data_IF_396545068321
#
_entry.id   IF_396545068321
#
_cell.length_a   1.000
_cell.length_b   1.000
_cell.length_c   1.000
_cell.angle_alpha   90.00
_cell.angle_beta   90.00
_cell.angle_gamma   90.00
#
_symmetry.space_group_name_H-M   'P 1'
#
loop_
_entity.id
_entity.type
_entity.pdbx_description
1 polymer ?
#
# COMPACT_ATOMS: atom_id res chain seq x y z
N UNK A 1 27.10 16.05 1.14
CA UNK A 1 26.34 14.70 0.66
C UNK A 1 25.18 14.68 1.47
N UNK A 2 23.90 14.11 0.14
CA UNK A 2 22.89 14.38 0.51
C UNK A 2 22.56 12.68 1.57
N UNK A 3 21.31 12.38 2.08
CA UNK A 3 20.82 11.41 2.79
C UNK A 3 20.66 10.19 1.94
N UNK A 4 20.49 10.56 0.55
CA UNK A 4 20.39 9.59 -0.40
C UNK A 4 21.77 8.88 -1.25
N UNK A 5 23.16 9.25 -0.48
CA UNK A 5 23.43 8.70 -1.02
C UNK A 5 24.20 7.51 -0.31
N UNK A 6 23.67 6.93 0.67
CA UNK A 6 23.75 5.94 1.59
C UNK A 6 23.25 4.35 0.92
N UNK A 7 22.19 4.85 -0.20
CA UNK A 7 21.78 4.12 -0.56
C UNK A 7 21.66 3.29 -2.15
N UNK A 8 22.73 4.23 -2.84
CA UNK A 8 23.22 3.47 -4.09
C UNK A 8 23.95 2.80 -4.04
N UNK A 9 24.08 1.03 -3.60
CA UNK A 9 25.09 0.48 -4.65
C UNK A 9 23.67 -0.98 -4.86
N UNK A 10 24.39 -1.31 -6.37
CA UNK A 10 23.93 -2.60 -6.59
C UNK A 10 23.58 -2.69 -8.08
N UNK A 11 24.15 -3.07 -9.44
CA UNK A 11 23.92 -3.58 -10.42
C UNK A 11 23.17 -5.01 -10.71
N UNK A 12 22.46 -4.23 -11.66
CA UNK A 12 22.06 -5.43 -13.05
C UNK A 12 22.11 -6.89 -12.97
N UNK A 13 20.84 -7.68 -12.48
CA UNK A 13 20.24 -8.22 -13.53
C UNK A 13 18.41 -8.17 -13.64
N UNK A 14 18.16 -7.87 -14.70
CA UNK A 14 16.57 -7.65 -14.64
C UNK A 14 15.71 -8.98 -14.53
N UNK A 15 16.09 -9.43 -13.07
CA UNK A 15 14.96 -10.67 -12.45
C UNK A 15 13.27 -10.04 -11.86
N UNK A 16 12.96 -10.53 -12.79
CA UNK A 16 10.94 -9.96 -12.55
C UNK A 16 11.10 -9.88 -10.65
N UNK A 17 10.95 -8.96 -10.37
CA UNK A 17 10.78 -8.07 -8.93
C UNK A 17 9.63 -7.84 -8.95
N UNK A 18 8.53 -9.54 -9.13
CA UNK A 18 6.76 -8.85 -8.63
C UNK A 18 6.75 -9.46 -7.17
N UNK A 19 6.08 -8.73 -6.33
CA UNK A 19 6.55 -9.22 -5.48
C UNK A 19 4.57 -9.82 -5.06
N UNK A 20 4.45 -10.91 -4.58
CA UNK A 20 3.19 -11.09 -4.51
C UNK A 20 2.51 -11.61 -2.89
N UNK A 21 3.34 -11.02 -2.04
CA UNK A 21 2.83 -10.72 -0.71
C UNK A 21 1.31 -10.53 -0.23
N UNK A 22 0.95 -9.34 -1.20
CA UNK A 22 -0.16 -8.84 -1.27
C UNK A 22 -0.73 -7.89 -2.47
N UNK A 23 -0.40 -9.06 -3.50
CA UNK A 23 -0.70 -8.84 -4.73
C UNK A 23 -2.19 -8.58 -4.78
N UNK A 24 -2.17 -7.64 -5.93
CA UNK A 24 -4.01 -7.45 -6.32
C UNK A 24 -3.93 -6.94 -7.96
N UNK A 25 -5.15 -7.64 -8.58
CA UNK A 25 -5.40 -7.34 -9.95
C UNK A 25 -6.59 -6.78 -9.92
N UNK A 26 -6.82 -5.64 -10.83
CA UNK A 26 -8.11 -5.78 -11.33
C UNK A 26 -8.29 -5.45 -13.15
N UNK A 27 -9.55 -6.71 -13.44
CA UNK A 27 -10.02 -7.06 -14.63
C UNK A 27 -10.98 -5.64 -14.90
N UNK A 28 -11.28 -5.54 -16.12
CA UNK A 28 -12.14 -4.83 -16.71
C UNK A 28 -13.62 -5.80 -16.85
N UNK A 29 -12.70 -7.11 -17.80
CA UNK A 29 -13.47 -7.64 -18.26
C UNK A 29 -12.98 -9.60 -18.03
N UNK A 30 -14.00 -10.68 -18.10
CA UNK A 30 -13.18 -11.74 -18.24
C UNK A 30 -14.06 -12.89 -19.00
N UNK A 31 -12.98 -13.68 -19.51
CA UNK A 31 -13.58 -14.78 -20.86
C UNK A 31 -13.82 -16.10 -20.29
N UNK A 32 -14.70 -16.59 -20.37
CA UNK A 32 -14.91 -18.25 -19.85
C UNK A 32 -14.51 -18.86 -21.35
N UNK A 33 -13.59 -19.98 -21.19
CA UNK A 33 -13.50 -20.98 -21.88
C UNK A 33 -13.52 -22.43 -21.34
N UNK A 34 -14.48 -23.44 -21.95
CA UNK A 34 -14.46 -24.94 -21.64
C UNK A 34 -13.94 -25.92 -22.71
N UNK A 35 -13.08 -26.90 -22.01
CA UNK A 35 -12.86 -27.57 -23.01
C UNK A 35 -12.23 -27.03 -24.63
N UNK A 36 -11.84 -26.19 -24.03
CA UNK A 36 -11.00 -25.33 -25.65
C UNK A 36 -11.50 -24.40 -25.96
N UNK A 37 -13.29 -24.46 -25.72
CA UNK A 37 -13.98 -23.54 -26.37
C UNK A 37 -14.29 -22.16 -25.43
N UNK A 38 -14.25 -21.18 -26.63
CA UNK A 38 -14.80 -20.09 -25.85
C UNK A 38 -16.48 -19.92 -25.52
N UNK A 39 -17.03 -20.06 -24.40
CA UNK A 39 -18.41 -19.82 -24.13
C UNK A 39 -19.51 -18.81 -23.74
N UNK A 40 -18.10 -17.53 -23.38
CA UNK A 40 -18.76 -16.55 -23.22
C UNK A 40 -17.72 -15.54 -22.78
N UNK A 41 -18.14 -14.36 -22.98
CA UNK A 41 -17.48 -12.71 -22.24
C UNK A 41 -18.58 -12.25 -21.44
N UNK A 42 -17.90 -11.49 -20.65
CA UNK A 42 -18.50 -10.92 -19.21
C UNK A 42 -17.69 -9.61 -18.86
N UNK A 43 -18.34 -8.36 -18.84
CA UNK A 43 -17.90 -7.29 -18.60
C UNK A 43 -18.12 -6.71 -17.44
N UNK A 44 -18.39 -7.72 -16.40
CA UNK A 44 -17.97 -7.77 -14.98
C UNK A 44 -16.49 -7.68 -14.24
N UNK A 45 -16.14 -6.87 -13.80
CA UNK A 45 -14.79 -5.99 -13.00
C UNK A 45 -14.65 -7.65 -11.97
N UNK A 46 -13.46 -7.92 -12.06
CA UNK A 46 -13.14 -8.75 -10.98
C UNK A 46 -11.95 -8.11 -10.34
N UNK A 47 -11.48 -8.41 -8.38
CA UNK A 47 -10.53 -8.34 -8.35
C UNK A 47 -9.65 -9.45 -8.38
N UNK A 48 -8.65 -10.04 -8.47
CA UNK A 48 -7.79 -11.09 -7.79
C UNK A 48 -6.64 -10.80 -6.79
N UNK A 49 -6.77 -11.45 -5.91
CA UNK A 49 -5.57 -10.53 -4.50
C UNK A 49 -4.76 -12.33 -4.03
N UNK A 50 -3.55 -11.95 -4.47
CA UNK A 50 -2.54 -12.83 -4.23
C UNK A 50 -1.75 -12.56 -2.70
N UNK A 51 -2.35 -13.47 -1.53
CA UNK A 51 -1.81 -13.08 -0.27
C UNK A 51 -1.04 -14.06 0.56
N UNK A 52 0.60 -14.04 0.78
CA UNK A 52 1.35 -14.69 1.62
C UNK A 52 1.37 -14.14 3.04
N UNK A 53 0.10 -15.83 3.54
CA UNK A 53 -0.36 -15.74 4.93
C UNK A 53 -0.42 -16.84 5.27
N UNK A 54 0.04 -17.80 4.48
CA UNK A 54 0.02 -19.82 4.67
C UNK A 54 1.55 -19.72 5.67
N UNK A 55 0.98 -19.67 6.72
CA UNK A 55 2.40 -20.06 8.12
C UNK A 55 3.06 -21.26 7.47
N UNK A 56 4.65 -21.30 7.80
CA UNK A 56 5.18 -22.21 7.60
C UNK A 56 5.62 -23.00 6.21
N UNK A 57 5.02 -22.33 5.34
CA UNK A 57 5.27 -22.86 3.77
C UNK A 57 5.73 -21.71 3.09
N UNK A 58 7.12 -21.58 2.60
CA UNK A 58 7.48 -20.87 1.78
C UNK A 58 7.15 -20.96 0.37
N UNK A 59 6.80 -19.87 -0.16
CA UNK A 59 6.35 -19.45 -1.60
C UNK A 59 4.72 -19.85 -2.03
N UNK A 60 3.90 -20.34 -0.72
CA UNK A 60 2.85 -20.41 -0.39
C UNK A 60 1.70 -19.35 -0.50
N UNK A 61 0.66 -19.22 -0.91
CA UNK A 61 -0.53 -17.99 -0.74
C UNK A 61 -1.77 -18.83 -1.09
N UNK A 62 -2.57 -17.38 -0.29
CA UNK A 62 -4.17 -17.41 -0.46
C UNK A 62 -4.39 -16.56 -1.73
N UNK A 63 -4.94 -17.03 -2.32
CA UNK A 63 -5.66 -16.68 -3.96
C UNK A 63 -6.95 -16.32 -3.86
N UNK A 64 -7.94 -15.43 -3.85
CA UNK A 64 -8.95 -15.21 -3.67
C UNK A 64 -9.20 -14.17 -4.80
N UNK A 65 -10.74 -14.00 -4.85
CA UNK A 65 -11.11 -13.29 -6.76
C UNK A 65 -12.81 -13.02 -5.96
N UNK A 66 -12.86 -11.75 -6.13
CA UNK A 66 -13.76 -10.85 -5.64
C UNK A 66 -14.49 -9.92 -6.71
N UNK A 67 -15.68 -9.75 -6.43
CA UNK A 67 -16.57 -9.61 -7.44
C UNK A 67 -16.73 -7.96 -6.93
N UNK A 68 -16.56 -6.95 -8.61
CA UNK A 68 -16.49 -5.38 -8.24
C UNK A 68 -17.76 -4.94 -8.04
N UNK A 69 -18.87 -5.30 -8.40
CA UNK A 69 -20.43 -4.81 -8.27
C UNK A 69 -20.48 -5.00 -6.64
N UNK A 70 -20.65 -3.81 -6.51
CA UNK A 70 -21.27 -3.89 -4.70
C UNK A 70 -20.22 -3.05 -4.06
N UNK A 71 -20.53 -2.52 -2.53
CA UNK A 71 -19.73 -2.15 -1.54
C UNK A 71 -18.52 -2.59 -1.28
N UNK A 72 -17.26 -1.44 -1.39
CA UNK A 72 -15.72 -1.82 -1.63
C UNK A 72 -15.04 -0.54 -1.28
N UNK A 73 -14.25 -0.46 -0.34
CA UNK A 73 -12.75 0.63 -0.24
C UNK A 73 -11.53 0.07 -0.32
N UNK A 74 -11.52 -1.57 -0.38
CA UNK A 74 -10.07 -1.98 -1.21
C UNK A 74 -10.53 -3.90 -1.14
N UNK A 75 -11.65 -4.57 -1.40
CA UNK A 75 -12.13 -6.09 -1.39
C UNK A 75 -13.36 -6.08 -0.88
N UNK A 76 -13.91 -5.91 0.27
CA UNK A 76 -15.30 -5.89 0.32
C UNK A 76 -15.49 -7.02 1.31
N UNK A 77 -16.44 -7.43 1.55
CA UNK A 77 -17.41 -8.98 1.72
C UNK A 77 -17.73 -10.03 0.20
N UNK A 78 -17.32 -9.20 -0.96
CA UNK A 78 -17.78 -9.31 -2.01
C UNK A 78 -17.18 -10.66 -2.73
N UNK A 79 -16.62 -11.88 -2.15
CA UNK A 79 -15.67 -12.85 -2.19
C UNK A 79 -16.60 -13.60 -3.32
N UNK A 80 -16.35 -14.07 -4.64
CA UNK A 80 -16.94 -14.33 -5.40
C UNK A 80 -16.93 -16.30 -5.39
N UNK A 81 -15.66 -16.89 -5.06
CA UNK A 81 -15.22 -17.70 -4.86
C UNK A 81 -14.48 -17.93 -3.62
N UNK A 82 -14.84 -19.04 -2.78
CA UNK A 82 -14.08 -19.46 -1.70
C UNK A 82 -12.65 -19.19 -1.99
N UNK A 83 -11.88 -18.73 -1.25
CA UNK A 83 -10.59 -18.60 -1.36
C UNK A 83 -9.29 -20.11 -1.65
N UNK A 84 -8.16 -20.30 -2.21
CA UNK A 84 -7.55 -20.78 -2.52
C UNK A 84 -6.36 -21.27 -2.24
N UNK A 85 -6.03 -22.19 -1.49
CA UNK A 85 -4.64 -22.08 -1.09
C UNK A 85 -3.10 -23.15 -2.88
N UNK A 86 -2.39 -22.09 -2.79
CA UNK A 86 -1.59 -21.99 -3.96
C UNK A 86 -0.02 -22.17 -3.45
N UNK A 87 0.85 -22.34 -4.50
CA UNK A 87 2.09 -21.97 -4.18
C UNK A 87 2.79 -22.20 -5.25
N UNK A 88 4.19 -21.30 -5.58
CA UNK A 88 4.60 -21.53 -7.01
C UNK A 88 5.05 -22.61 -7.31
N UNK A 89 4.40 -22.64 -8.80
CA UNK A 89 5.10 -24.38 -9.70
C UNK A 89 5.95 -23.49 -10.59
N UNK A 90 5.95 -22.75 -10.93
CA UNK A 90 7.47 -21.84 -12.23
C UNK A 90 7.36 -20.25 -12.35
N UNK A 91 8.70 -19.85 -12.39
CA UNK A 91 8.64 -18.09 -12.77
C UNK A 91 9.52 -18.29 -14.02
N UNK A 92 8.86 -17.96 -14.83
CA UNK A 92 9.18 -17.38 -16.33
C UNK A 92 9.55 -16.39 -16.29
N UNK A 93 9.95 -15.64 -17.47
CA UNK A 93 9.79 -14.32 -17.93
C UNK A 93 8.76 -13.43 -18.54
N UNK A 94 8.11 -14.74 -18.75
CA UNK A 94 6.51 -13.85 -19.26
C UNK A 94 5.46 -14.42 -18.54
N UNK A 95 5.60 -15.50 -17.42
CA UNK A 95 4.87 -15.88 -16.92
C UNK A 95 5.32 -16.04 -15.48
N UNK A 96 4.07 -15.93 -14.04
CA UNK A 96 4.73 -16.79 -13.12
C UNK A 96 3.41 -17.76 -12.71
N UNK A 97 3.92 -19.28 -12.75
CA UNK A 97 2.40 -20.49 -12.70
C UNK A 97 2.26 -20.76 -10.94
N UNK A 98 1.07 -20.51 -10.36
CA UNK A 98 0.79 -21.20 -9.03
C UNK A 98 -0.11 -22.01 -9.37
N UNK A 99 0.17 -23.38 -8.55
CA UNK A 99 -1.12 -24.36 -8.04
C UNK A 99 -1.49 -24.64 -7.12
N UNK A 100 -2.50 -24.98 -7.04
CA UNK A 100 -2.94 -25.16 -5.78
C UNK A 100 -2.66 -27.01 -5.07
N UNK A 101 -2.50 -26.38 -3.78
CA UNK A 101 -2.29 -27.53 -3.09
C UNK A 101 -2.99 -28.01 -1.82
N UNK A 102 -2.76 -28.87 -1.11
CA UNK A 102 -3.68 -29.41 0.02
C UNK A 102 -5.18 -29.33 -0.37
N UNK A 103 -6.60 -29.64 0.65
CA UNK A 103 -7.63 -29.59 0.37
C UNK A 103 -8.42 -28.19 1.39
N UNK A 104 -9.56 -28.34 0.56
CA UNK A 104 -10.51 -27.52 1.61
C UNK A 104 -11.37 -28.05 2.56
N UNK A 105 -11.80 -27.37 3.83
CA UNK A 105 -12.54 -28.05 4.54
C UNK A 105 -13.95 -29.10 4.28
N UNK A 106 -13.88 -28.99 3.33
CA UNK A 106 -15.41 -30.01 2.68
C UNK A 106 -14.17 -31.54 2.22
N UNK A 107 -12.58 -31.24 2.14
CA UNK A 107 -11.78 -32.71 1.69
C UNK A 107 -11.90 -32.08 0.36
N UNK A 108 -12.26 -31.16 -0.60
CA UNK A 108 -11.99 -30.78 -2.19
C UNK A 108 -10.63 -30.61 -2.56
N UNK A 109 -9.89 -31.25 -3.34
CA UNK A 109 -8.56 -30.78 -3.24
C UNK A 109 -8.34 -29.46 -4.24
N UNK A 110 -7.40 -28.52 -3.37
CA UNK A 110 -7.27 -27.30 -4.55
C UNK A 110 -6.19 -27.69 -5.49
N UNK A 111 -5.53 -28.87 -5.81
CA UNK A 111 -5.02 -29.27 -6.79
C UNK A 111 -5.21 -29.02 -8.04
N UNK A 112 -6.85 -29.16 -8.04
CA UNK A 112 -7.49 -28.83 -9.23
C UNK A 112 -7.62 -27.33 -9.69
N UNK A 113 -7.68 -26.57 -9.25
CA UNK A 113 -6.63 -25.07 -9.25
C UNK A 113 -5.60 -24.56 -9.33
N UNK A 114 -5.35 -23.76 -10.63
CA UNK A 114 -4.03 -23.04 -11.15
C UNK A 114 -4.09 -21.72 -11.06
N UNK A 115 -3.20 -21.13 -11.10
CA UNK A 115 -3.64 -19.66 -11.78
C UNK A 115 -2.05 -19.04 -12.19
N UNK A 116 -2.11 -18.62 -13.77
CA UNK A 116 -1.01 -18.36 -14.58
C UNK A 116 -1.29 -16.17 -14.10
N UNK A 117 -0.25 -15.58 -14.11
CA UNK A 117 -0.19 -14.29 -14.05
C UNK A 117 0.57 -13.86 -15.57
N UNK A 118 0.24 -13.47 -16.45
CA UNK A 118 0.84 -13.48 -17.91
C UNK A 118 1.58 -12.01 -17.73
N UNK A 119 3.28 -12.17 -17.91
CA UNK A 119 3.68 -10.55 -17.45
C UNK A 119 4.19 -10.06 -18.85
N UNK A 120 4.25 -8.70 -18.68
CA UNK A 120 4.81 -7.94 -19.81
C UNK A 120 5.66 -7.00 -19.47
N UNK A 121 7.07 -6.42 -19.45
CA UNK A 121 7.41 -5.82 -18.77
C UNK A 121 7.70 -5.35 -17.20
N UNK A 122 7.68 -6.64 -16.20
CA UNK A 122 6.90 -6.82 -15.10
C UNK A 122 6.16 -6.21 -14.49
N UNK A 123 5.01 -6.15 -15.70
CA UNK A 123 3.49 -6.09 -15.58
C UNK A 123 2.73 -6.89 -15.60
N UNK A 124 1.84 -7.18 -14.87
CA UNK A 124 0.85 -8.69 -14.89
C UNK A 124 -0.18 -7.58 -15.79
N UNK A 125 -0.38 -8.13 -16.73
CA UNK A 125 -1.53 -8.00 -17.43
C UNK A 125 -3.20 -8.71 -18.13
N UNK A 126 -2.78 -10.15 -17.54
CA UNK A 126 -3.80 -10.96 -18.02
C UNK A 126 -3.49 -11.77 -16.54
N UNK A 127 -4.37 -12.20 -16.34
CA UNK A 127 -4.77 -13.31 -15.45
C UNK A 127 -5.69 -14.58 -15.64
N UNK A 128 -4.76 -15.65 -15.47
CA UNK A 128 -5.98 -16.91 -16.12
C UNK A 128 -6.03 -18.08 -14.69
N UNK A 129 -7.15 -17.84 -14.26
CA UNK A 129 -7.73 -19.08 -13.26
C UNK A 129 -7.75 -20.36 -14.43
N UNK A 130 -7.14 -21.33 -13.90
CA UNK A 130 -7.08 -22.91 -14.17
C UNK A 130 -8.34 -23.18 -13.20
N UNK A 131 -9.32 -24.40 -13.52
CA UNK A 131 -10.04 -25.44 -13.36
C UNK A 131 -9.92 -26.52 -13.59
N UNK A 132 -8.79 -27.38 -13.54
CA UNK A 132 -8.51 -28.49 -13.93
C UNK A 132 -9.09 -29.92 -14.23
N UNK A 133 -10.19 -29.83 -13.13
CA UNK A 133 -11.25 -30.79 -13.28
C UNK A 133 -12.00 -30.69 -14.10
N UNK A 134 -12.17 -29.39 -14.33
CA UNK A 134 -13.81 -29.27 -15.26
C UNK A 134 -13.70 -29.20 -16.86
N UNK A 135 -11.95 -29.07 -17.28
CA UNK A 135 -11.34 -28.09 -18.17
C UNK A 135 -12.03 -26.70 -18.33
N UNK A 136 -11.64 -26.09 -17.38
CA UNK A 136 -12.17 -24.85 -17.56
C UNK A 136 -10.51 -24.00 -17.47
N UNK A 137 -10.86 -22.84 -18.07
CA UNK A 137 -10.42 -21.61 -18.08
C UNK A 137 -11.07 -20.25 -18.03
N UNK A 138 -10.78 -19.27 -17.00
CA UNK A 138 -11.02 -18.20 -16.93
C UNK A 138 -10.16 -17.33 -16.95
N UNK A 139 -10.32 -16.32 -18.16
CA UNK A 139 -9.29 -15.32 -18.53
C UNK A 139 -9.61 -13.96 -17.96
N UNK A 140 -8.85 -13.19 -17.40
CA UNK A 140 -9.10 -12.03 -16.51
C UNK A 140 -8.04 -10.61 -17.25
N UNK A 141 -8.70 -10.35 -18.56
CA UNK A 141 -7.96 -9.33 -18.59
C UNK A 141 -7.74 -7.74 -17.69
N UNK A 142 -6.93 -7.60 -17.59
CA UNK A 142 -6.89 -5.97 -17.04
C UNK A 142 -7.32 -4.70 -17.53
N UNK A 143 -7.97 -4.41 -16.92
CA UNK A 143 -8.07 -3.11 -17.00
C UNK A 143 -6.85 -1.89 -17.51
N UNK A 144 -7.09 -0.91 -18.31
CA UNK A 144 -5.62 -0.27 -18.93
C UNK A 144 -5.19 0.60 -17.56
N UNK A 145 -5.44 0.35 -16.50
CA UNK A 145 -4.96 0.50 -15.04
C UNK A 145 -4.51 -0.67 -14.31
N UNK A 146 -3.19 -1.59 -14.71
CA UNK A 146 -2.42 -2.21 -14.61
C UNK A 146 -1.99 -1.24 -13.02
N UNK A 147 -2.94 -1.39 -11.95
CA UNK A 147 -2.46 -0.55 -10.81
C UNK A 147 -1.20 -1.65 -10.06
N UNK A 148 -0.27 -1.05 -10.68
CA UNK A 148 1.29 -0.95 -9.95
C UNK A 148 1.05 -0.86 -8.42
N UNK A 149 1.26 -2.13 -7.83
CA UNK A 149 1.49 -1.49 -6.63
C UNK A 149 2.42 -0.76 -6.54
N UNK A 150 3.17 0.53 -6.25
CA UNK A 150 3.85 1.17 -6.15
C UNK A 150 4.80 0.41 -5.56
N UNK A 151 6.28 0.20 -6.47
CA UNK A 151 7.39 -0.57 -5.74
C UNK A 151 7.88 0.30 -4.39
N UNK A 152 7.58 0.43 -3.57
CA UNK A 152 8.20 1.45 -2.34
C UNK A 152 9.17 0.68 -2.20
N UNK A 153 10.27 1.30 -1.54
CA UNK A 153 11.78 1.29 -1.00
C UNK A 153 11.52 0.20 0.28
N UNK A 154 12.60 -0.13 1.25
CA UNK A 154 11.61 -1.66 2.00
C UNK A 154 13.04 -0.71 3.11
N UNK A 155 12.24 -0.69 4.37
CA UNK A 155 13.44 -0.52 5.41
C UNK A 155 13.19 -1.24 6.24
N UNK A 156 14.50 -1.23 6.93
CA UNK A 156 14.51 -1.93 8.49
C UNK A 156 13.38 -1.27 9.73
N UNK A 157 12.25 -1.80 9.72
CA UNK A 157 11.32 -1.26 10.88
C UNK A 157 11.82 -0.26 12.07
N UNK A 158 11.43 0.31 12.43
CA UNK A 158 11.50 1.65 13.77
C UNK A 158 12.66 2.19 13.64
N UNK A 159 13.72 2.33 12.76
CA UNK A 159 14.86 2.55 12.93
C UNK A 159 14.76 4.58 12.55
N UNK A 160 15.34 4.68 13.94
CA UNK A 160 15.00 6.70 14.13
C UNK A 160 16.09 6.87 12.65
N UNK A 161 15.45 8.16 12.48
CA UNK A 161 16.65 8.76 11.50
C UNK A 161 16.84 10.13 11.68
N UNK A 162 18.05 11.16 11.08
CA UNK A 162 17.67 12.31 11.44
C UNK A 162 16.89 13.08 10.93
N UNK A 163 16.21 14.35 10.88
CA UNK A 163 15.18 15.00 10.31
C UNK A 163 16.05 15.54 9.04
N UNK A 164 15.35 15.53 7.68
CA UNK A 164 16.11 15.70 6.69
C UNK A 164 15.16 16.88 5.54
N UNK A 165 15.47 17.12 4.79
CA UNK A 165 14.79 17.78 3.84
C UNK A 165 14.29 17.11 2.47
N UNK A 166 12.92 17.53 1.97
CA UNK A 166 12.38 17.25 1.04
C UNK A 166 11.25 17.72 0.13
N UNK A 167 11.10 17.72 -1.12
CA UNK A 167 10.15 18.25 -1.76
C UNK A 167 9.18 17.43 -2.54
N UNK A 168 7.80 17.34 -2.52
CA UNK A 168 6.47 16.77 -2.93
C UNK A 168 6.04 17.51 -3.64
N UNK A 169 5.16 17.44 -4.96
CA UNK A 169 4.04 17.82 -5.68
C UNK A 169 3.25 16.79 -5.76
N UNK A 170 2.35 16.88 -5.49
CA UNK A 170 1.20 16.55 -5.79
C UNK A 170 0.05 16.28 -6.66
N UNK A 171 0.01 15.41 -7.97
CA UNK A 171 -1.34 15.54 -8.68
C UNK A 171 -2.44 15.47 -8.31
N UNK A 172 -3.02 14.71 -7.37
CA UNK A 172 -4.18 14.47 -6.69
C UNK A 172 -4.08 14.44 -5.52
N UNK A 173 -5.54 14.85 -4.22
CA UNK A 173 -5.43 14.27 -3.30
C UNK A 173 -6.88 13.62 -2.89
N UNK A 174 -6.59 12.72 -2.15
CA UNK A 174 -7.89 12.19 -1.11
C UNK A 174 -8.37 12.40 0.00
N UNK A 175 -9.36 12.74 0.87
CA UNK A 175 -9.42 12.75 2.17
C UNK A 175 -10.60 11.57 2.69
N UNK A 176 -9.72 10.97 3.74
CA UNK A 176 -10.73 9.92 4.50
C UNK A 176 -11.41 10.11 5.39
N UNK A 177 -12.57 10.04 5.86
CA UNK A 177 -13.23 9.51 7.03
C UNK A 177 -13.87 8.94 7.45
N UNK A 178 -13.52 7.82 8.63
CA UNK A 178 -14.19 6.26 8.99
C UNK A 178 -14.07 5.85 7.49
N UNK A 179 -12.92 5.43 6.83
CA UNK A 179 -12.77 4.32 5.54
C UNK A 179 -13.57 4.87 4.80
N UNK A 180 -14.00 6.06 4.17
CA UNK A 180 -14.72 6.32 3.09
C UNK A 180 -14.17 7.99 2.51
N UNK A 181 -14.05 8.00 1.49
CA UNK A 181 -13.52 9.35 0.86
C UNK A 181 -14.80 10.21 0.93
N UNK A 182 -14.33 11.70 1.65
CA UNK A 182 -15.24 12.53 1.72
C UNK A 182 -15.28 13.85 0.70
N UNK A 183 -13.50 13.77 0.18
CA UNK A 183 -13.48 15.26 -0.66
C UNK A 183 -12.19 14.50 -1.46
N UNK A 184 -12.03 14.93 -2.49
CA UNK A 184 -11.01 15.13 -3.34
C UNK A 184 -10.60 15.75 -4.72
N UNK A 185 -9.35 15.88 -5.31
CA UNK A 185 -9.22 16.70 -5.87
C UNK A 185 -7.54 16.65 -6.30
N UNK A 186 -7.12 17.67 -7.21
CA UNK A 186 -5.90 17.75 -7.66
C UNK A 186 -5.18 18.91 -7.03
N UNK A 187 -4.38 19.00 -7.35
CA UNK A 187 -3.10 19.21 -7.63
C UNK A 187 -2.67 20.33 -5.85
N UNK A 188 -1.25 19.64 -5.11
CA UNK A 188 -1.23 20.52 -4.23
C UNK A 188 0.37 19.83 -3.76
N UNK A 189 1.15 21.22 -3.55
CA UNK A 189 2.57 21.34 -3.65
C UNK A 189 2.65 21.15 -1.95
N UNK A 190 3.85 20.33 -1.27
CA UNK A 190 3.80 20.13 -0.11
C UNK A 190 5.65 20.12 -0.15
N UNK A 191 6.02 21.11 0.47
CA UNK A 191 7.30 21.51 0.86
C UNK A 191 7.32 21.21 2.35
N UNK A 192 9.12 20.76 2.29
CA UNK A 192 9.60 20.43 4.35
C UNK A 192 10.77 21.06 3.83
N UNK A 193 11.08 21.86 4.93
CA UNK A 193 12.36 22.50 5.67
C UNK A 193 12.73 21.82 6.91
N UNK A 194 13.82 21.76 7.20
CA UNK A 194 14.25 21.68 8.24
C UNK A 194 14.50 22.36 9.31
N UNK A 195 13.82 22.33 10.27
CA UNK A 195 14.36 23.23 11.91
C UNK A 195 15.25 22.90 12.10
N UNK A 196 16.32 23.73 12.38
CA UNK A 196 17.53 24.17 13.18
C UNK A 196 16.82 23.53 14.32
N UNK A 197 17.38 22.64 15.28
CA UNK A 197 17.39 22.41 16.92
C UNK A 197 15.80 23.29 17.30
N UNK A 198 14.84 22.94 17.67
CA UNK A 198 14.22 23.40 18.65
C UNK A 198 14.22 23.61 19.75
N UNK A 199 14.34 24.95 19.89
CA UNK A 199 15.51 25.62 21.44
C UNK A 199 14.89 25.34 22.33
N UNK A 200 13.56 24.72 22.41
CA UNK A 200 13.36 24.20 23.94
C UNK A 200 13.07 23.09 24.32
N UNK A 201 13.60 21.95 22.92
CA UNK A 201 13.41 20.96 23.03
C UNK A 201 15.03 19.76 22.89
N UNK A 202 16.24 20.53 22.63
CA UNK A 202 17.17 20.13 22.11
C UNK A 202 17.38 18.41 21.17
N UNK A 203 15.92 18.40 20.34
CA UNK A 203 15.90 17.71 18.68
C UNK A 203 15.73 18.69 17.78
N UNK A 204 16.31 17.71 16.86
CA UNK A 204 16.20 17.97 14.93
C UNK A 204 14.61 17.37 14.64
N UNK A 205 14.04 18.87 14.29
CA UNK A 205 12.34 18.40 13.92
C UNK A 205 12.16 18.51 12.35
N UNK A 206 11.21 18.30 11.78
CA UNK A 206 10.91 18.43 10.62
C UNK A 206 10.01 19.60 10.33
N UNK A 207 9.61 20.43 9.74
CA UNK A 207 8.69 21.55 9.79
C UNK A 207 8.33 21.08 8.44
N UNK A 208 7.19 20.53 8.53
CA UNK A 208 6.17 20.88 6.76
C UNK A 208 5.69 22.08 6.40
N UNK A 209 6.27 22.66 5.64
CA UNK A 209 5.43 23.74 5.24
C UNK A 209 4.39 23.51 3.93
N UNK A 210 2.79 23.34 4.09
CA UNK A 210 2.26 23.15 3.22
C UNK A 210 1.85 24.55 2.56
N UNK A 211 2.01 24.82 0.87
CA UNK A 211 1.88 25.68 0.46
C UNK A 211 0.31 25.33 -0.40
N UNK A 212 -0.59 25.77 -0.21
CA UNK A 212 -1.97 25.56 -0.64
C UNK A 212 -2.93 26.20 0.01
N UNK A 213 -3.04 27.92 -0.34
CA UNK A 213 -4.24 28.47 -0.02
C UNK A 213 -5.39 28.06 0.37
N UNK A 214 -5.84 27.48 -0.15
CA UNK A 214 -7.14 26.99 -0.65
C UNK A 214 -7.30 25.42 -0.04
N UNK A 215 -6.25 24.75 0.40
CA UNK A 215 -6.39 23.26 1.21
C UNK A 215 -7.17 23.40 2.35
N UNK A 216 -8.42 23.26 2.56
CA UNK A 216 -9.24 23.62 3.94
C UNK A 216 -8.99 22.28 4.92
N UNK A 217 -7.96 21.17 4.91
CA UNK A 217 -8.66 20.56 5.53
C UNK A 217 -6.55 19.70 6.03
N UNK A 218 -5.74 20.37 6.10
CA UNK A 218 -4.55 20.63 6.57
C UNK A 218 -3.97 22.08 7.17
N UNK A 219 -3.06 22.16 8.31
CA UNK A 219 -2.86 23.52 8.72
C UNK A 219 -1.48 23.73 7.64
N UNK A 220 -1.14 25.18 7.20
CA UNK A 220 -0.45 25.33 6.37
C UNK A 220 1.48 25.29 7.21
N UNK A 221 1.20 24.74 8.33
CA UNK A 221 2.75 24.17 9.03
C UNK A 221 2.45 23.16 9.98
N UNK A 222 3.45 22.43 10.00
CA UNK A 222 3.06 21.33 11.02
C UNK A 222 4.79 21.07 11.82
N UNK A 223 4.95 20.55 12.88
CA UNK A 223 6.18 20.72 13.41
C UNK A 223 6.27 18.86 13.84
N UNK A 224 6.90 17.94 13.04
CA UNK A 224 7.41 16.60 13.60
C UNK A 224 8.44 16.18 14.28
N UNK A 225 8.60 15.68 15.20
CA UNK A 225 9.70 15.85 15.81
C UNK A 225 10.61 14.62 16.15
N UNK A 226 10.16 12.90 15.11
CA UNK A 226 10.60 11.65 15.27
C UNK A 226 10.43 11.71 13.81
N UNK A 227 11.81 11.25 13.06
CA UNK A 227 11.61 10.24 11.91
C UNK A 227 12.11 8.65 12.28
N UNK A 228 11.32 8.18 11.58
CA UNK A 228 11.65 6.92 11.50
C UNK A 228 11.39 5.85 10.63
N UNK A 229 11.82 4.76 10.19
CA UNK A 229 11.71 4.03 9.54
C UNK A 229 10.34 3.04 9.80
N UNK A 230 9.32 2.80 8.64
CA UNK A 230 8.45 1.49 8.77
C UNK A 230 8.58 0.77 7.57
N UNK A 231 8.31 -0.66 7.84
CA UNK A 231 8.64 -1.48 5.96
C UNK A 231 8.60 -1.01 4.81
N UNK A 232 7.68 0.06 4.97
CA UNK A 232 7.21 0.49 3.35
C UNK A 232 7.26 2.23 3.49
N UNK A 233 7.56 2.77 4.54
CA UNK A 233 7.30 4.25 4.18
C UNK A 233 8.35 4.90 5.49
N UNK A 234 8.86 6.18 5.71
CA UNK A 234 9.64 6.86 6.54
C UNK A 234 8.09 7.79 7.33
N UNK A 235 7.98 7.62 8.33
CA UNK A 235 7.14 8.14 9.60
C UNK A 235 7.28 9.23 9.85
N UNK A 236 7.12 10.85 10.21
CA UNK A 236 7.48 11.61 10.50
C UNK A 236 6.12 12.14 11.55
N UNK A 237 6.73 12.09 13.08
CA UNK A 237 5.04 11.82 13.96
C UNK A 237 5.99 12.44 15.00
N UNK A 238 4.61 13.28 16.03
CA UNK A 238 4.73 13.80 16.89
C UNK A 238 4.22 12.56 18.10
N UNK A 239 4.87 12.46 19.19
CA UNK A 239 3.73 11.69 19.90
C UNK A 239 3.92 12.43 21.72
N UNK A 240 3.15 12.98 22.12
CA UNK A 240 2.95 13.59 23.43
C UNK A 240 2.51 12.52 24.87
N UNK A 241 3.16 12.84 25.54
CA UNK A 241 2.76 11.97 26.79
C UNK A 241 1.69 12.50 27.34
N UNK A 242 1.18 13.49 26.97
CA UNK A 242 -0.10 14.04 27.16
C UNK A 242 -0.82 14.92 26.22
N UNK A 243 -1.57 14.58 25.66
CA UNK A 243 -2.52 15.38 24.26
C UNK A 243 -3.74 15.68 24.52
N UNK A 244 -4.29 16.51 23.89
CA UNK A 244 -5.97 16.91 23.84
C UNK A 244 -5.93 17.40 21.93
N UNK A 245 -7.12 16.89 21.35
CA UNK A 245 -7.94 15.76 22.22
C UNK A 245 -7.68 14.82 22.53
N UNK A 246 -7.93 14.01 23.70
CA UNK A 246 -7.76 12.76 24.38
C UNK A 246 -8.07 11.73 23.66
N UNK A 247 -7.34 10.23 23.77
CA UNK A 247 -7.87 8.90 23.11
C UNK A 247 -7.27 8.21 21.53
N UNK A 248 -6.83 8.81 21.18
CA UNK A 248 -6.29 8.26 20.01
C UNK A 248 -5.34 7.15 19.82
N UNK A 249 -5.83 5.56 19.63
CA UNK A 249 -5.60 4.60 20.16
C UNK A 249 -4.00 4.58 19.22
N UNK A 250 -3.54 4.89 18.19
CA UNK A 250 -2.64 5.32 17.19
C UNK A 250 -1.32 5.91 17.75
N UNK A 251 -1.70 7.12 18.61
CA UNK A 251 -0.49 7.51 19.41
C UNK A 251 -0.34 7.12 20.38
N UNK A 252 -0.92 6.23 21.60
CA UNK A 252 -0.63 5.34 22.17
C UNK A 252 0.12 3.72 21.44
N UNK A 253 -0.08 3.50 21.10
CA UNK A 253 0.27 2.22 20.11
C UNK A 253 1.91 2.77 19.77
N UNK A 254 1.95 4.02 18.98
CA UNK A 254 3.78 4.54 18.97
C UNK A 254 3.88 4.88 20.34
N UNK A 255 3.81 5.18 21.43
CA UNK A 255 4.10 6.02 22.30
C UNK A 255 4.68 4.60 23.19
N UNK A 256 3.68 3.13 23.18
CA UNK A 256 4.13 2.08 23.56
C UNK A 256 5.74 1.82 23.48
N UNK A 257 5.84 2.05 21.81
CA UNK A 257 7.40 1.77 21.23
C UNK A 257 8.10 2.04 21.45
N UNK A 258 8.19 2.96 20.94
CA UNK A 258 9.31 4.31 21.01
C UNK A 258 9.80 5.13 22.42
N UNK A 259 8.49 5.62 23.14
CA UNK A 259 8.56 6.46 24.15
C UNK A 259 7.96 7.85 23.15
N UNK A 260 8.02 9.01 24.28
CA UNK A 260 7.04 10.38 23.69
C UNK A 260 8.07 11.31 23.60
N UNK A 261 8.02 12.08 22.55
CA UNK A 261 8.51 13.04 22.02
C UNK A 261 8.33 14.34 22.62
N UNK A 262 7.01 14.51 23.47
CA UNK A 262 6.99 15.65 24.18
C UNK A 262 6.43 15.61 25.55
N UNK A 263 6.10 16.23 26.15
CA UNK A 263 5.16 16.12 27.74
C UNK A 263 4.11 16.12 27.13
N UNK A 264 3.81 17.48 26.73
CA UNK A 264 2.07 17.88 26.56
C UNK A 264 2.13 18.43 25.48
N UNK A 265 0.78 18.51 24.71
CA UNK A 265 0.44 18.94 23.25
C UNK A 265 -0.72 19.13 23.22
N UNK A 266 -1.14 20.20 22.77
CA UNK A 266 -3.24 20.30 21.96
C UNK A 266 -2.63 20.34 20.77
N UNK A 267 -3.17 19.46 19.87
CA UNK A 267 -3.29 19.56 18.20
C UNK A 267 -4.65 20.22 18.27
N UNK A 268 -4.20 21.52 16.95
CA UNK A 268 -5.22 22.01 16.16
C UNK A 268 -6.04 21.01 15.55
N UNK A 269 -7.32 22.44 15.41
CA UNK A 269 -8.04 21.57 14.63
C UNK A 269 -7.46 21.51 12.85
N UNK A 270 -7.03 20.02 12.24
CA UNK A 270 -6.09 20.24 11.01
C UNK A 270 -4.98 19.83 10.93
N UNK A 271 -4.72 19.50 12.45
CA UNK A 271 -2.98 19.12 12.69
C UNK A 271 -3.13 17.93 12.78
N UNK A 272 -1.72 17.23 11.51
CA UNK A 272 -1.69 15.97 11.57
C UNK A 272 -0.80 15.85 12.82
N UNK A 273 -0.31 14.45 13.52
CA UNK A 273 0.16 14.10 14.49
C UNK A 273 1.30 13.18 13.69
N UNK A 274 0.81 12.50 12.47
CA UNK A 274 2.08 11.77 11.91
C UNK A 274 1.50 11.87 10.17
N UNK A 275 2.72 12.27 9.50
CA UNK A 275 2.88 12.03 8.05
C UNK A 275 3.63 10.90 7.46
N UNK A 276 3.38 10.16 6.44
CA UNK A 276 3.79 9.15 6.20
C UNK A 276 4.26 9.55 4.58
N UNK A 277 5.80 9.19 4.55
CA UNK A 277 6.38 9.11 3.17
C UNK A 277 6.67 8.06 2.36
N UNK A 278 6.42 7.62 1.35
CA UNK A 278 6.50 6.18 0.36
C UNK A 278 6.99 6.58 -0.83
N UNK A 279 8.50 5.98 -0.79
CA UNK A 279 9.31 6.49 -1.32
C UNK A 279 9.60 5.35 -2.48
N UNK A 280 10.03 5.34 -3.80
CA UNK A 280 10.69 4.79 -4.86
C UNK A 280 12.16 3.99 -4.36
N UNK A 281 12.56 2.78 -5.21
CA UNK A 281 13.78 2.68 -4.73
C UNK A 281 14.78 3.51 -5.56
N UNK A 282 14.53 4.32 -6.68
CA UNK A 282 15.43 5.82 -6.36
C UNK A 282 15.39 6.82 -5.74
N UNK A 283 14.40 6.72 -4.71
CA UNK A 283 14.26 7.96 -3.19
C UNK A 283 12.94 8.69 -3.60
N UNK A 284 12.76 8.82 -4.83
CA UNK A 284 11.72 9.92 -5.57
C UNK A 284 10.26 9.44 -4.28
N UNK A 285 9.96 10.72 -3.84
CA UNK A 285 8.46 10.23 -2.77
C UNK A 285 7.52 10.18 -4.09
N UNK A 286 6.29 8.84 -3.98
CA UNK A 286 5.47 8.88 -4.72
C UNK A 286 4.19 9.41 -4.10
N UNK A 287 4.10 8.93 -2.62
CA UNK A 287 2.92 9.62 -1.87
C UNK A 287 3.51 9.81 -0.63
N UNK A 288 2.26 10.78 -0.39
CA UNK A 288 2.57 11.54 1.36
C UNK A 288 1.28 11.58 1.70
N UNK A 289 1.08 10.99 2.61
CA UNK A 289 0.08 11.04 3.71
C UNK A 289 0.03 11.56 5.00
N UNK A 290 -1.36 12.14 5.55
CA UNK A 290 -1.32 12.85 6.96
C UNK A 290 -2.17 11.93 7.61
N UNK A 291 -1.89 11.78 8.94
CA UNK A 291 -3.17 11.04 10.00
C UNK A 291 -3.53 12.22 10.72
N UNK A 292 -4.38 12.74 11.04
CA UNK A 292 -5.03 13.65 12.14
C UNK A 292 -5.42 12.85 13.13
N UNK A 293 -5.41 14.00 14.36
CA UNK A 293 -6.44 13.73 15.58
C UNK A 293 -7.77 14.50 15.58
N UNK A 294 -7.52 15.91 15.25
CA UNK A 294 -9.23 16.40 15.33
C UNK A 294 -9.49 16.94 13.71
N UNK A 295 -10.81 17.12 13.22
CA UNK A 295 -11.43 15.75 12.88
C UNK A 295 -10.33 14.57 13.07
N UNK A 296 -10.77 13.65 13.04
CA UNK A 296 -10.00 11.80 12.28
C UNK A 296 -10.18 11.68 10.89
N UNK A 297 -9.18 12.21 10.58
CA UNK A 297 -8.90 12.22 8.94
C UNK A 297 -7.59 11.77 8.51
N UNK A 298 -7.87 10.75 7.33
CA UNK A 298 -6.15 10.35 6.94
C UNK A 298 -6.44 11.17 5.02
N UNK A 299 -5.33 11.89 5.41
CA UNK A 299 -5.16 12.73 3.93
C UNK A 299 -4.15 11.79 3.40
N UNK A 300 -4.44 11.08 1.81
CA UNK A 300 -3.23 10.92 1.06
C UNK A 300 -3.13 11.74 -0.36
N UNK A 301 -1.82 12.04 -0.57
CA UNK A 301 -1.48 13.50 -1.64
C UNK A 301 -0.61 11.71 -2.48
N UNK A 302 -0.59 12.01 -4.10
CA UNK A 302 0.00 11.37 -5.03
C UNK A 302 0.23 11.91 -6.59
#
# INVERSE_FOLDING_TARGET
MGLFDFFKKGNNQEQIKINLDDFKFVSASHSRFENGKKIGDASAGRGIRVQSNISGIKDAYTVTIYNMDGNHPVWGNNIQMSPKRMKIKSVGSNEIELIGFGNDEMGSPFSDYGLSLKLKDNTVYEIILHMHDRNVKMIYQGSQEVIKAPNYMKFEPMKVLEAFEFEFHSSKFKVWEAGKIIDEGNELNIFTNRLNKNPERNMKTNLLTINNSNFKYLTNSVELDITMTGPDNIFLITLPKQYEPSGNTSIEMFKNTIGNSREKKTFQKYEPYVAKLFLTEETEILKLSFTLVHPKLLIEFE
#
